data_IF_795775121324
#
_entry.id   IF_795775121324
#
_cell.length_a   1.000
_cell.length_b   1.000
_cell.length_c   1.000
_cell.angle_alpha   90.00
_cell.angle_beta   90.00
_cell.angle_gamma   90.00
#
_symmetry.space_group_name_H-M   'P 1'
#
loop_
_entity.id
_entity.type
_entity.pdbx_description
1 polymer ?
#
# COMPACT_ATOMS: atom_id res chain seq x y z
N UNK A 1 -21.13 -13.79 5.54
CA UNK A 1 -20.16 -12.77 5.90
C UNK A 1 -19.35 -12.03 5.21
N UNK A 2 -18.84 -13.21 4.07
CA UNK A 2 -17.78 -12.07 2.94
C UNK A 2 -17.90 -11.08 2.61
N UNK A 3 -19.46 -10.37 2.80
CA UNK A 3 -19.29 -9.46 1.54
C UNK A 3 -19.19 -7.79 2.20
N UNK A 4 -19.21 -8.31 3.88
CA UNK A 4 -18.88 -6.90 4.55
C UNK A 4 -17.49 -6.37 4.45
N UNK A 5 -16.86 -7.02 4.14
CA UNK A 5 -15.27 -6.88 4.30
C UNK A 5 -14.69 -6.41 2.98
N UNK A 6 -15.63 -6.74 1.70
CA UNK A 6 -15.33 -6.22 0.49
C UNK A 6 -15.82 -4.71 -0.02
N UNK A 7 -17.39 -4.60 0.78
CA UNK A 7 -17.63 -3.23 1.20
C UNK A 7 -17.23 -2.41 1.76
N UNK A 8 -16.41 -2.93 3.03
CA UNK A 8 -15.70 -1.99 3.30
C UNK A 8 -14.35 -1.24 2.78
N UNK A 9 -13.58 -1.76 2.08
CA UNK A 9 -12.61 -2.33 1.31
C UNK A 9 -12.48 -0.87 -0.09
N UNK A 10 -13.96 -0.56 -0.49
CA UNK A 10 -14.19 -0.13 -1.45
C UNK A 10 -14.55 1.53 -0.91
N UNK A 11 -15.85 1.46 0.09
CA UNK A 11 -16.44 2.53 0.46
C UNK A 11 -15.77 3.53 1.63
N UNK A 12 -14.70 2.52 2.12
CA UNK A 12 -13.73 3.41 3.28
C UNK A 12 -12.62 4.01 2.72
N UNK A 13 -12.44 4.15 1.37
CA UNK A 13 -10.85 4.37 0.44
C UNK A 13 -11.40 6.17 0.35
N UNK A 14 -13.02 5.90 -0.63
CA UNK A 14 -13.70 6.59 -1.30
C UNK A 14 -14.56 7.79 -0.23
N UNK A 15 -15.04 7.46 1.00
CA UNK A 15 -15.59 8.20 2.31
C UNK A 15 -14.27 8.89 2.93
N UNK A 16 -12.70 8.70 2.97
CA UNK A 16 -11.90 9.44 3.32
C UNK A 16 -11.20 10.27 2.18
N UNK A 17 -11.60 10.62 1.20
CA UNK A 17 -11.35 11.53 -0.24
C UNK A 17 -12.04 12.53 0.53
N UNK A 18 -12.98 12.99 1.14
CA UNK A 18 -13.67 14.25 1.91
C UNK A 18 -12.35 14.88 2.21
N UNK A 19 -11.06 14.76 3.05
CA UNK A 19 -10.13 15.58 2.95
C UNK A 19 -9.23 14.31 1.89
N UNK A 20 -8.48 15.35 1.20
CA UNK A 20 -7.69 14.59 0.05
C UNK A 20 -6.19 14.25 0.77
N UNK A 21 -6.14 12.95 0.53
CA UNK A 21 -4.63 12.18 0.85
C UNK A 21 -5.08 11.57 2.22
N UNK A 22 -6.30 11.63 2.49
CA UNK A 22 -6.24 10.43 3.56
C UNK A 22 -6.95 8.78 3.34
N UNK A 23 -7.57 8.72 2.48
CA UNK A 23 -7.55 7.58 1.74
C UNK A 23 -6.52 6.70 1.07
N UNK A 24 -5.18 7.56 0.44
CA UNK A 24 -3.71 7.25 0.23
C UNK A 24 -3.26 6.62 1.50
N UNK A 25 -3.54 6.89 2.84
CA UNK A 25 -3.10 6.72 4.16
C UNK A 25 -3.41 5.18 3.85
N UNK A 26 -4.92 5.30 4.18
CA UNK A 26 -5.62 4.07 4.39
C UNK A 26 -5.51 2.93 3.46
N UNK A 27 -4.98 3.15 1.82
CA UNK A 27 -4.72 2.50 0.97
C UNK A 27 -3.24 1.93 1.36
N UNK A 28 -2.62 1.96 2.16
CA UNK A 28 -0.61 2.38 2.75
C UNK A 28 0.13 2.59 1.51
N UNK A 29 -0.47 3.80 0.85
CA UNK A 29 0.87 4.81 0.31
C UNK A 29 0.36 5.73 1.09
N UNK A 30 1.06 6.09 2.37
CA UNK A 30 1.03 6.84 3.31
C UNK A 30 2.21 8.21 3.08
N UNK A 31 2.63 8.04 2.54
CA UNK A 31 4.08 9.26 1.46
C UNK A 31 3.11 9.64 0.70
N UNK A 32 2.44 9.16 -0.02
CA UNK A 32 1.80 10.39 -1.11
C UNK A 32 0.59 10.39 -0.85
N UNK A 33 -0.04 10.03 0.16
CA UNK A 33 -1.35 10.59 0.46
C UNK A 33 -1.08 12.24 1.42
N UNK A 34 0.39 11.88 2.33
CA UNK A 34 0.84 12.71 2.74
C UNK A 34 1.28 14.13 1.76
N UNK A 35 1.57 14.07 0.96
CA UNK A 35 2.59 14.83 -0.08
C UNK A 35 0.85 15.54 -0.52
N UNK A 36 0.16 15.10 -0.86
CA UNK A 36 -1.43 15.39 -1.76
C UNK A 36 -2.22 16.52 -0.75
N UNK A 37 -2.01 15.70 0.56
CA UNK A 37 -2.72 16.82 2.08
C UNK A 37 -1.70 17.94 1.62
N UNK A 38 -0.46 18.24 2.00
CA UNK A 38 0.39 19.26 2.42
C UNK A 38 -0.11 20.22 1.27
N UNK A 39 -0.02 19.59 -0.26
CA UNK A 39 -0.13 20.66 -1.31
C UNK A 39 -1.87 20.91 -1.42
N UNK A 40 -2.64 20.61 -0.87
CA UNK A 40 -4.01 20.72 -1.09
C UNK A 40 -4.05 22.20 0.21
N UNK A 41 -3.65 21.25 1.29
CA UNK A 41 -3.72 22.39 2.73
C UNK A 41 -2.83 23.69 2.38
N UNK A 42 -1.80 23.63 1.94
CA UNK A 42 -1.33 24.92 1.80
C UNK A 42 -1.62 25.66 0.98
N UNK A 43 -2.36 25.17 -0.57
CA UNK A 43 -3.22 25.96 -1.67
C UNK A 43 -4.47 26.45 -0.95
N UNK A 44 -4.99 25.90 -0.37
CA UNK A 44 -6.26 26.45 0.83
C UNK A 44 -6.02 27.42 1.73
N UNK A 45 -5.18 27.43 2.04
CA UNK A 45 -4.13 28.27 3.56
C UNK A 45 -4.73 29.38 2.86
N UNK A 46 -3.18 29.24 1.62
CA UNK A 46 -3.11 30.81 0.80
C UNK A 46 -4.22 31.25 0.20
N UNK A 47 -5.55 30.51 -0.14
CA UNK A 47 -6.64 31.25 -0.88
C UNK A 47 -7.17 31.74 0.43
N UNK A 48 -7.51 31.18 1.70
CA UNK A 48 -7.84 32.32 2.50
C UNK A 48 -7.22 32.99 3.38
N UNK A 49 -6.06 33.11 3.35
CA UNK A 49 -5.23 34.12 3.75
C UNK A 49 -6.06 35.39 3.20
N UNK A 50 -5.37 34.71 1.62
CA UNK A 50 -5.99 36.10 0.19
C UNK A 50 -7.44 36.57 0.29
N UNK A 51 -8.42 35.80 1.14
CA UNK A 51 -9.29 36.32 0.57
C UNK A 51 -9.92 37.06 2.45
N UNK A 52 -9.09 37.15 3.14
CA UNK A 52 -9.56 37.83 4.41
C UNK A 52 -8.26 38.63 4.60
N UNK A 53 -7.06 38.82 4.48
CA UNK A 53 -6.17 39.79 4.56
C UNK A 53 -6.63 40.71 3.21
N UNK A 54 -6.31 41.98 3.66
CA UNK A 54 -6.69 43.34 2.80
C UNK A 54 -5.30 43.22 1.92
N UNK A 55 -4.09 43.13 1.99
CA UNK A 55 -2.94 43.49 1.35
C UNK A 55 -2.60 42.56 0.56
N UNK A 56 -2.48 42.77 -0.45
CA UNK A 56 -1.83 42.37 -1.92
C UNK A 56 -0.73 41.30 -1.46
N UNK A 57 -1.36 40.11 -1.90
CA UNK A 57 -0.49 38.95 -1.77
C UNK A 57 0.23 39.05 -3.66
N UNK A 58 1.23 38.45 -3.49
CA UNK A 58 1.72 38.28 -4.69
C UNK A 58 1.22 37.32 -6.13
N UNK A 59 0.17 36.32 -5.51
CA UNK A 59 -0.41 35.52 -6.44
C UNK A 59 -1.81 35.95 -6.44
N UNK A 60 -2.45 35.55 -7.58
CA UNK A 60 -3.79 35.47 -7.53
C UNK A 60 -5.02 34.85 -6.75
N UNK A 61 -5.42 34.60 -6.37
CA UNK A 61 -6.50 33.64 -5.24
C UNK A 61 -7.29 32.66 -5.44
N UNK A 62 -7.18 33.15 -6.79
CA UNK A 62 -8.44 32.29 -7.84
C UNK A 62 -7.22 31.28 -8.51
N UNK A 63 -5.94 31.41 -8.38
CA UNK A 63 -5.06 30.30 -8.93
C UNK A 63 -4.84 29.38 -7.72
N UNK A 64 -4.80 29.25 -6.53
CA UNK A 64 -4.38 28.81 -5.59
C UNK A 64 -5.88 28.18 -5.20
N UNK A 65 -6.86 28.78 -5.49
CA UNK A 65 -8.17 27.73 -5.56
C UNK A 65 -8.12 26.83 -6.48
N UNK A 66 -8.06 27.22 -7.55
CA UNK A 66 -7.86 26.15 -8.44
C UNK A 66 -7.09 24.70 -8.49
N UNK A 67 -5.75 25.18 -8.02
CA UNK A 67 -4.77 24.20 -7.40
C UNK A 67 -4.87 23.44 -6.27
N UNK A 68 -6.08 24.05 -5.34
CA UNK A 68 -6.43 23.23 -4.12
C UNK A 68 -8.08 21.83 -4.96
N UNK A 69 -8.70 22.64 -5.66
CA UNK A 69 -9.29 21.54 -6.53
C UNK A 69 -9.04 20.58 -7.45
N UNK A 70 -7.92 20.94 -7.99
CA UNK A 70 -7.19 20.12 -9.06
C UNK A 70 -6.18 19.25 -8.50
N UNK A 71 -5.63 19.76 -7.26
CA UNK A 71 -5.21 18.16 -6.59
C UNK A 71 -6.22 17.30 -5.66
N UNK A 72 -7.60 18.01 -5.29
CA UNK A 72 -8.63 17.14 -4.36
C UNK A 72 -9.54 16.06 -6.04
N UNK A 73 -9.43 16.73 -6.87
CA UNK A 73 -10.02 15.81 -8.19
C UNK A 73 -8.36 14.67 -8.33
N UNK A 74 -7.42 15.10 -8.56
CA UNK A 74 -6.32 14.10 -8.59
C UNK A 74 -6.78 13.27 -7.77
N UNK A 75 -6.45 13.33 -6.49
CA UNK A 75 -6.34 11.99 -5.12
C UNK A 75 -7.93 11.42 -5.14
N UNK A 76 -9.21 11.75 -5.86
CA UNK A 76 -10.11 11.08 -5.96
C UNK A 76 -9.93 9.81 -7.43
N UNK A 77 -9.68 10.48 -7.99
CA UNK A 77 -9.53 9.69 -9.67
C UNK A 77 -8.72 8.56 -9.26
N UNK A 78 -7.35 9.06 -8.19
CA UNK A 78 -6.29 8.26 -8.51
C UNK A 78 -6.70 7.07 -7.06
N UNK A 79 -7.69 7.41 -6.25
CA UNK A 79 -8.23 6.73 -5.35
C UNK A 79 -9.53 5.65 -5.67
N UNK A 80 -10.10 6.20 -7.22
CA UNK A 80 -10.93 5.13 -7.73
C UNK A 80 -10.33 4.06 -8.77
N UNK A 81 -9.30 4.77 -9.46
CA UNK A 81 -8.32 3.66 -10.13
C UNK A 81 -7.72 3.13 -9.27
N UNK A 82 -6.97 2.99 -7.64
CA UNK A 82 -6.56 2.11 -7.46
C UNK A 82 -7.61 1.32 -6.94
N UNK A 83 -8.53 1.51 -6.17
CA UNK A 83 -9.70 0.57 -5.72
C UNK A 83 -10.27 -0.21 -6.80
N UNK A 84 -10.55 0.13 -8.14
CA UNK A 84 -11.49 -0.39 -9.00
C UNK A 84 -10.42 -1.03 -9.61
N UNK A 85 -9.43 -0.69 -10.15
CA UNK A 85 -7.96 -1.55 -10.97
C UNK A 85 -7.95 -2.94 -10.29
N UNK A 86 -7.16 -2.85 -8.96
CA UNK A 86 -7.13 -3.78 -8.24
C UNK A 86 -8.23 -4.62 -7.70
N UNK A 87 -9.05 -4.41 -8.02
CA UNK A 87 -10.33 -5.11 -8.40
C UNK A 87 -10.61 -6.16 -9.68
N UNK A 88 -10.46 -5.22 -10.88
CA UNK A 88 -10.16 -6.01 -11.88
C UNK A 88 -10.56 -7.53 -12.04
N UNK A 89 -11.44 -8.29 -12.72
CA UNK A 89 -10.82 -9.65 -12.52
C UNK A 89 -9.62 -10.06 -13.39
N UNK A 90 -9.16 -9.25 -14.34
CA UNK A 90 -7.69 -9.82 -15.07
C UNK A 90 -6.63 -9.47 -14.82
N UNK A 91 -6.33 -8.53 -13.25
CA UNK A 91 -5.66 -7.72 -11.77
C UNK A 91 -5.85 -9.30 -10.98
N UNK A 92 -7.29 -9.98 -10.68
CA UNK A 92 -6.79 -10.39 -9.48
C UNK A 92 -6.52 -12.17 -10.42
N UNK A 93 -7.28 -12.59 -11.84
CA UNK A 93 -6.36 -13.40 -12.69
C UNK A 93 -5.14 -13.56 -12.54
N UNK A 94 -4.29 -12.55 -13.36
CA UNK A 94 -2.97 -12.69 -12.84
C UNK A 94 -2.66 -12.78 -11.59
N UNK A 95 -2.67 -11.96 -10.30
CA UNK A 95 -2.21 -12.12 -9.67
C UNK A 95 -2.02 -13.61 -8.93
N UNK A 96 -3.69 -14.24 -8.72
CA UNK A 96 -3.42 -15.79 -8.74
C UNK A 96 -2.55 -16.67 -9.57
N UNK A 97 -2.52 -16.06 -10.83
CA UNK A 97 -1.52 -17.51 -11.75
C UNK A 97 0.21 -17.11 -10.92
N UNK A 98 0.27 -15.69 -10.69
CA UNK A 98 1.84 -15.48 -10.15
C UNK A 98 1.80 -16.32 -8.68
N UNK A 99 0.59 -16.19 -8.23
CA UNK A 99 0.79 -16.94 -6.58
C UNK A 99 0.89 -18.23 -6.99
N UNK A 100 0.11 -19.24 -7.99
CA UNK A 100 0.24 -20.19 -8.00
C UNK A 100 1.67 -20.58 -8.42
N UNK A 101 2.60 -20.26 -9.43
CA UNK A 101 3.82 -20.00 -9.76
C UNK A 101 4.58 -19.91 -8.80
N UNK A 102 4.59 -18.81 -7.73
CA UNK A 102 5.33 -19.20 -6.61
C UNK A 102 4.95 -19.88 -5.81
N UNK A 103 4.15 -20.82 -5.50
CA UNK A 103 3.92 -22.03 -4.51
C UNK A 103 4.39 -23.09 -5.55
N UNK A 104 4.32 -23.70 -6.26
CA UNK A 104 4.82 -24.35 -7.67
C UNK A 104 6.79 -23.98 -7.54
N UNK A 105 6.99 -22.94 -7.96
CA UNK A 105 8.35 -23.04 -7.84
C UNK A 105 9.18 -22.97 -6.77
N UNK A 106 8.22 -22.98 -5.11
CA UNK A 106 9.07 -23.15 -3.85
C UNK A 106 8.95 -24.40 -3.81
N UNK A 107 8.21 -24.87 -3.96
CA UNK A 107 8.16 -26.21 -3.46
C UNK A 107 8.86 -27.15 -4.25
N UNK A 108 9.13 -26.80 -5.51
CA UNK A 108 10.01 -27.12 -6.33
C UNK A 108 12.20 -26.62 -5.62
N UNK A 109 11.94 -26.19 -4.94
CA UNK A 109 12.98 -25.62 -4.19
C UNK A 109 13.45 -24.57 -5.37
N UNK A 110 13.01 -24.10 -6.39
CA UNK A 110 13.45 -23.33 -7.46
C UNK A 110 12.95 -21.80 -6.80
N UNK A 111 13.83 -21.25 -5.27
CA UNK A 111 13.47 -20.17 -4.75
C UNK A 111 14.05 -19.02 -5.74
N UNK A 112 14.83 -18.53 -6.60
CA UNK A 112 14.58 -17.55 -7.95
C UNK A 112 14.25 -17.49 -7.74
N UNK A 113 13.26 -18.03 -8.81
CA UNK A 113 11.78 -18.26 -10.01
C UNK A 113 10.52 -18.13 -8.90
N UNK A 114 10.48 -18.70 -7.75
CA UNK A 114 9.34 -18.29 -6.45
C UNK A 114 9.47 -17.02 -6.28
N UNK A 115 11.13 -16.19 -6.17
CA UNK A 115 11.22 -14.73 -5.94
C UNK A 115 10.50 -14.20 -6.75
N UNK A 116 10.91 -14.31 -7.79
CA UNK A 116 10.67 -13.42 -9.50
C UNK A 116 9.03 -13.18 -9.16
N UNK A 117 8.45 -14.50 -8.85
CA UNK A 117 6.57 -14.58 -8.46
C UNK A 117 6.45 -13.37 -7.47
N UNK A 118 6.78 -13.57 -6.71
CA UNK A 118 6.77 -12.84 -5.17
C UNK A 118 7.22 -11.50 -5.78
N UNK A 119 7.73 -11.37 -6.41
CA UNK A 119 8.17 -9.58 -7.09
C UNK A 119 6.67 -9.56 -7.77
N UNK A 120 6.61 -10.02 -8.84
CA UNK A 120 5.47 -9.88 -9.72
C UNK A 120 4.19 -9.86 -8.83
N UNK A 121 3.92 -10.52 -7.98
CA UNK A 121 2.59 -9.87 -6.80
C UNK A 121 2.40 -8.66 -5.98
N UNK A 122 3.93 -8.07 -5.98
CA UNK A 122 4.51 -7.05 -5.04
C UNK A 122 4.35 -5.55 -5.63
N UNK A 123 4.31 -6.08 -7.24
CA UNK A 123 4.49 -4.87 -8.15
C UNK A 123 2.98 -4.65 -8.70
N UNK A 124 1.76 -5.28 -8.28
CA UNK A 124 0.93 -4.91 -8.24
C UNK A 124 0.19 -4.61 -6.86
N UNK A 125 0.47 -5.62 -5.75
CA UNK A 125 -0.16 -5.23 -4.26
C UNK A 125 1.28 -4.91 -3.33
N UNK A 126 1.89 -3.83 -3.60
CA UNK A 126 3.29 -3.22 -2.71
C UNK A 126 3.30 -4.08 -0.96
N UNK A 127 2.29 -3.54 -0.03
CA UNK A 127 1.52 -3.88 1.19
C UNK A 127 1.21 -5.56 1.29
N UNK A 128 1.07 -6.48 0.24
CA UNK A 128 0.41 -7.42 0.95
C UNK A 128 1.34 -8.79 1.83
N UNK A 129 0.53 -8.87 2.96
CA UNK A 129 1.21 -9.50 4.03
C UNK A 129 1.53 -11.12 3.83
N UNK A 130 0.40 -11.94 3.33
CA UNK A 130 1.09 -12.68 2.52
C UNK A 130 2.03 -13.17 1.84
N UNK A 131 2.47 -11.95 0.98
CA UNK A 131 3.25 -12.35 0.07
C UNK A 131 4.50 -11.94 0.42
N UNK A 132 4.60 -10.47 1.07
CA UNK A 132 5.89 -10.62 1.62
C UNK A 132 6.48 -12.08 2.99
N UNK A 133 5.49 -12.69 3.28
CA UNK A 133 5.54 -13.52 4.27
C UNK A 133 6.48 -14.75 3.56
N UNK A 134 5.74 -14.95 2.52
CA UNK A 134 6.56 -15.79 1.22
C UNK A 134 8.06 -15.63 0.81
N UNK A 135 8.28 -14.17 0.39
CA UNK A 135 9.29 -14.01 -0.06
C UNK A 135 10.08 -14.14 1.41
N UNK A 136 9.91 -13.85 2.86
CA UNK A 136 10.61 -14.01 3.75
C UNK A 136 10.87 -15.26 4.31
N UNK A 137 10.29 -16.33 4.01
CA UNK A 137 9.97 -18.06 3.61
C UNK A 137 11.33 -18.52 2.94
N UNK A 138 11.01 -17.82 1.72
CA UNK A 138 12.30 -17.99 0.50
C UNK A 138 13.53 -17.57 0.56
N UNK A 139 14.05 -16.01 1.35
CA UNK A 139 15.14 -15.86 1.84
C UNK A 139 15.36 -16.41 3.06
N UNK A 140 14.46 -17.31 3.71
CA UNK A 140 15.60 -18.33 4.91
C UNK A 140 15.75 -19.36 4.21
N UNK A 141 15.01 -19.77 3.12
CA UNK A 141 15.58 -21.63 2.66
C UNK A 141 16.93 -20.76 1.69
N UNK A 142 16.93 -19.84 1.26
CA UNK A 142 18.43 -19.59 0.46
C UNK A 142 19.76 -18.79 1.28
N UNK A 143 19.46 -19.06 2.68
CA UNK A 143 20.33 -18.53 3.90
C UNK A 143 20.69 -17.39 3.94
N UNK A 144 19.66 -16.66 3.81
CA UNK A 144 19.65 -15.24 3.70
C UNK A 144 18.92 -14.72 5.47
N UNK A 145 19.18 -15.01 6.48
CA UNK A 145 18.22 -14.93 7.88
C UNK A 145 17.95 -12.91 8.21
N UNK A 146 19.48 -12.56 7.52
CA UNK A 146 18.95 -10.83 8.08
C UNK A 146 18.20 -10.65 7.36
N UNK A 147 18.01 -10.88 5.91
CA UNK A 147 16.82 -10.12 4.73
C UNK A 147 15.69 -10.85 5.49
N UNK A 148 15.46 -12.04 5.33
CA UNK A 148 14.60 -13.13 5.57
C UNK A 148 13.71 -12.59 7.48
N UNK A 149 14.62 -11.92 8.62
CA UNK A 149 13.61 -11.23 9.47
C UNK A 149 13.53 -9.85 9.14
N UNK A 150 14.01 -9.23 8.30
CA UNK A 150 13.28 -7.96 7.61
C UNK A 150 11.94 -8.24 7.05
N UNK A 151 11.46 -8.93 6.32
CA UNK A 151 10.67 -9.55 5.69
C UNK A 151 9.34 -9.99 6.67
N UNK A 152 9.98 -10.65 7.43
CA UNK A 152 9.10 -10.89 8.69
C UNK A 152 8.27 -9.81 8.94
N UNK A 153 9.06 -9.24 9.86
CA UNK A 153 9.19 -7.50 10.17
C UNK A 153 7.82 -7.19 9.44
N UNK A 154 7.86 -6.45 8.21
CA UNK A 154 7.19 -6.05 7.48
C UNK A 154 5.81 -6.65 7.24
N UNK A 155 6.15 -7.86 6.70
CA UNK A 155 5.07 -8.67 6.77
C UNK A 155 4.02 -8.44 8.08
N UNK A 156 4.28 -8.23 9.21
CA UNK A 156 3.46 -8.13 10.41
C UNK A 156 3.24 -6.62 10.74
N UNK A 157 4.24 -5.91 10.29
CA UNK A 157 3.49 -4.50 9.92
C UNK A 157 2.21 -4.69 8.83
N UNK A 158 2.63 -4.79 8.24
CA UNK A 158 1.14 -5.10 7.07
C UNK A 158 0.20 -6.15 7.49
N UNK A 159 0.01 -6.62 8.39
CA UNK A 159 -0.67 -7.78 9.24
C UNK A 159 -1.69 -7.12 9.76
N UNK A 160 -2.64 -6.29 9.37
CA UNK A 160 -3.85 -5.63 10.08
C UNK A 160 -4.80 -6.33 10.74
N UNK A 161 -5.46 -7.98 10.00
CA UNK A 161 -6.17 -8.53 10.82
C UNK A 161 -5.44 -9.82 11.05
N UNK A 162 -4.01 -9.59 11.59
CA UNK A 162 -3.20 -10.45 12.14
C UNK A 162 -3.35 -12.07 11.96
N UNK A 163 -3.65 -12.39 10.35
CA UNK A 163 -3.96 -13.49 9.93
C UNK A 163 -2.40 -14.31 10.22
N UNK A 164 -1.28 -13.50 9.74
CA UNK A 164 0.15 -14.18 9.89
C UNK A 164 0.84 -13.79 11.01
N UNK A 165 -0.05 -13.27 12.12
CA UNK A 165 0.76 -13.02 13.72
C UNK A 165 1.77 -14.16 14.06
N UNK A 166 0.94 -15.11 14.28
CA UNK A 166 1.46 -16.40 14.27
C UNK A 166 2.56 -17.12 14.01
N UNK A 167 2.03 -17.13 12.81
CA UNK A 167 3.39 -17.67 11.76
C UNK A 167 4.66 -16.49 11.89
N UNK A 168 5.15 -15.18 11.64
CA UNK A 168 5.49 -14.19 11.74
C UNK A 168 6.45 -14.55 13.62
N UNK A 169 5.80 -14.58 14.24
CA UNK A 169 6.61 -14.77 15.41
C UNK A 169 7.17 -16.20 15.46
N UNK A 170 6.47 -17.08 15.30
CA UNK A 170 7.12 -18.85 14.87
C UNK A 170 8.43 -18.63 14.26
N UNK A 171 8.58 -17.75 13.07
CA UNK A 171 9.66 -17.63 11.76
C UNK A 171 10.40 -16.77 12.41
N UNK A 172 10.13 -15.79 13.41
CA UNK A 172 11.41 -15.03 13.86
C UNK A 172 12.10 -15.18 14.88
N UNK A 173 11.36 -16.30 15.64
CA UNK A 173 12.04 -16.93 16.88
C UNK A 173 13.00 -18.00 16.02
N UNK A 174 12.52 -18.97 15.08
CA UNK A 174 13.34 -19.56 14.89
C UNK A 174 14.84 -19.37 13.69
N UNK A 175 14.87 -17.83 13.71
CA UNK A 175 16.07 -17.15 13.12
C UNK A 175 16.81 -16.96 13.90
N UNK A 176 16.24 -17.18 15.91
CA UNK A 176 16.95 -16.73 16.49
C UNK A 176 17.91 -17.93 17.47
N UNK A 177 17.08 -18.97 16.92
CA UNK A 177 18.31 -20.38 17.21
C UNK A 177 18.96 -20.60 16.37
N UNK A 178 19.12 -20.35 15.24
CA UNK A 178 20.20 -20.11 14.37
C UNK A 178 21.48 -19.87 14.55
N UNK A 179 22.56 -20.17 14.93
CA UNK A 179 23.63 -19.44 15.11
C UNK A 179 24.28 -19.12 13.91
N UNK A 180 24.66 -17.69 13.95
CA UNK A 180 25.10 -16.98 12.70
C UNK A 180 26.42 -17.62 12.41
#
# INVERSE_FOLDING_TARGET
>A
MKRAGVISGVIVPIALTIVPGWGHIWTRRGFRGFVIFALFAASLDYFLVAKFNLETLPFNPVIALAIAVAVHVFAFVDILRITFWLRSKTVQRRRSALFRKMVVHYLRGEYGQAQEACEGILRIDPANPAVTMWSGMIARECGRPKVARRLFQQARRNDERGYWKQEVVRELDALKEQPA
#
